data_IF_337273577886
#
_entry.id   IF_337273577886
#
_cell.length_a   1.000
_cell.length_b   1.000
_cell.length_c   1.000
_cell.angle_alpha   90.00
_cell.angle_beta   90.00
_cell.angle_gamma   90.00
#
_symmetry.space_group_name_H-M   'P 1'
#
loop_
_entity.id
_entity.type
_entity.pdbx_description
1 polymer ?
#
# COMPACT_ATOMS: atom_id res chain seq x y z
N UNK A 1 -46.17 -8.74 12.23
CA UNK A 1 -45.30 -9.39 11.43
C UNK A 1 -43.56 -9.28 11.78
N UNK A 2 -43.21 -10.35 11.76
CA UNK A 2 -41.76 -9.85 11.34
C UNK A 2 -41.00 -8.93 11.09
N UNK A 3 -40.15 -8.27 10.38
CA UNK A 3 -39.60 -8.25 9.56
C UNK A 3 -38.08 -8.92 9.35
N UNK A 4 -37.97 -8.93 7.83
CA UNK A 4 -36.74 -9.72 7.35
C UNK A 4 -35.07 -9.35 7.75
N UNK A 5 -33.96 -9.88 8.03
CA UNK A 5 -33.26 -9.30 8.24
C UNK A 5 -31.75 -9.56 7.05
N UNK A 6 -32.09 -9.60 5.74
CA UNK A 6 -31.34 -9.63 4.89
C UNK A 6 -31.60 -9.15 3.81
N UNK A 7 -30.98 -7.86 4.13
CA UNK A 7 -30.93 -6.70 2.66
C UNK A 7 -29.19 -6.84 2.78
N UNK A 8 -28.36 -7.97 2.43
CA UNK A 8 -26.93 -7.61 2.48
C UNK A 8 -26.72 -6.86 1.02
N UNK A 9 -26.57 -5.39 1.60
CA UNK A 9 -25.46 -4.64 0.21
C UNK A 9 -24.61 -4.99 -0.17
N UNK A 10 -24.63 -5.26 -1.53
CA UNK A 10 -23.24 -5.75 -1.88
C UNK A 10 -22.20 -4.59 -2.02
N UNK A 11 -20.33 -5.25 -1.84
CA UNK A 11 -19.81 -4.18 -2.25
C UNK A 11 -19.17 -3.40 -3.70
N UNK A 12 -19.50 -2.56 -3.55
CA UNK A 12 -18.76 -1.79 -4.78
C UNK A 12 -17.66 -1.78 -5.31
N UNK A 13 -16.65 -2.65 -4.64
CA UNK A 13 -15.47 -2.99 -4.89
C UNK A 13 -15.59 -4.52 -5.11
N UNK A 14 -16.25 -5.59 -5.30
CA UNK A 14 -16.24 -6.76 -5.73
C UNK A 14 -16.17 -6.03 -7.44
N UNK A 15 -15.99 -7.19 -8.10
CA UNK A 15 -15.27 -7.01 -9.40
C UNK A 15 -16.42 -7.43 -10.46
N UNK A 16 -16.89 -7.47 -11.28
CA UNK A 16 -18.36 -7.32 -12.25
C UNK A 16 -17.61 -8.88 -12.65
N UNK A 17 -18.16 -9.97 -12.70
CA UNK A 17 -17.61 -11.21 -12.88
C UNK A 17 -17.81 -11.31 -14.73
N UNK A 18 -18.16 -10.47 -15.18
CA UNK A 18 -18.76 -10.45 -16.49
C UNK A 18 -18.12 -9.15 -17.37
N UNK A 19 -17.13 -8.98 -17.10
CA UNK A 19 -16.56 -7.89 -18.18
C UNK A 19 -14.96 -8.38 -18.05
N UNK A 20 -14.88 -9.82 -19.08
CA UNK A 20 -13.74 -10.09 -19.41
C UNK A 20 -13.88 -11.17 -20.74
N UNK A 21 -13.65 -9.99 -21.45
CA UNK A 21 -13.56 -10.37 -23.35
C UNK A 21 -13.36 -9.76 -24.09
N UNK A 22 -12.26 -8.52 -23.51
CA UNK A 22 -11.80 -8.06 -24.33
C UNK A 22 -10.16 -6.90 -24.11
N UNK A 23 -8.99 -6.75 -25.02
CA UNK A 23 -7.71 -6.41 -24.37
C UNK A 23 -7.06 -7.11 -23.76
N UNK A 24 -6.93 -8.58 -24.69
CA UNK A 24 -5.30 -8.79 -24.21
C UNK A 24 -4.73 -9.44 -25.14
N UNK A 25 -4.45 -8.36 -26.42
CA UNK A 25 -3.66 -7.79 -27.38
C UNK A 25 -3.43 -6.53 -28.46
N UNK A 26 -1.89 -6.35 -27.41
CA UNK A 26 -0.84 -6.32 -28.16
C UNK A 26 0.11 -5.31 -27.10
N UNK A 27 1.19 -6.41 -26.97
CA UNK A 27 2.72 -6.00 -26.52
C UNK A 27 3.88 -6.94 -27.39
N UNK A 28 4.80 -6.48 -27.22
CA UNK A 28 5.69 -6.97 -27.87
C UNK A 28 6.47 -6.64 -29.00
N UNK A 29 7.60 -6.24 -29.40
CA UNK A 29 8.67 -5.28 -30.80
C UNK A 29 8.01 -3.91 -30.54
N UNK A 30 8.89 -3.15 -31.05
CA UNK A 30 10.58 -2.99 -31.23
C UNK A 30 11.44 -1.78 -30.42
N UNK A 31 12.34 -2.60 -29.89
CA UNK A 31 13.98 -1.66 -30.44
C UNK A 31 14.53 -0.39 -29.04
N UNK A 32 15.66 -0.76 -28.50
CA UNK A 32 16.62 0.03 -28.38
C UNK A 32 16.80 1.24 -27.43
N UNK A 33 16.71 1.84 -26.66
CA UNK A 33 18.24 2.61 -26.68
C UNK A 33 19.23 2.43 -27.18
N UNK A 34 20.47 3.48 -27.67
CA UNK A 34 21.54 2.81 -28.06
C UNK A 34 22.41 3.49 -26.93
N UNK A 35 23.97 2.96 -27.02
CA UNK A 35 24.60 3.65 -25.62
C UNK A 35 26.03 3.38 -26.78
N UNK A 36 26.57 4.65 -26.99
CA UNK A 36 27.93 4.94 -27.11
C UNK A 36 28.90 5.69 -25.84
N UNK A 37 30.31 5.24 -25.91
CA UNK A 37 31.46 5.29 -24.77
C UNK A 37 31.69 6.74 -24.93
N UNK A 38 31.99 7.70 -24.29
CA UNK A 38 33.54 8.85 -24.10
C UNK A 38 34.09 8.26 -22.32
N UNK A 39 35.60 8.54 -22.80
CA UNK A 39 36.79 7.95 -22.11
C UNK A 39 37.35 9.23 -21.81
N UNK A 40 37.47 9.62 -20.02
CA UNK A 40 38.36 10.56 -19.87
C UNK A 40 37.98 10.42 -18.07
N UNK A 41 38.75 10.61 -16.97
CA UNK A 41 40.85 10.57 -16.96
C UNK A 41 40.90 10.82 -15.66
N UNK A 42 42.14 10.06 -15.48
CA UNK A 42 43.27 10.24 -14.54
C UNK A 42 42.92 11.12 -13.42
N UNK A 43 43.21 10.79 -12.40
CA UNK A 43 43.64 11.64 -10.99
C UNK A 43 43.68 10.10 -9.79
N UNK A 44 44.38 9.57 -8.90
CA UNK A 44 45.40 9.50 -8.25
C UNK A 44 45.06 10.00 -6.74
N UNK A 45 45.57 9.18 -5.78
CA UNK A 45 46.11 9.54 -4.27
C UNK A 45 44.98 7.92 -3.14
N UNK A 46 45.75 7.83 -2.55
CA UNK A 46 47.31 7.00 -2.13
C UNK A 46 47.13 6.79 -0.64
N UNK A 47 47.96 5.84 0.02
CA UNK A 47 48.14 4.96 0.94
C UNK A 47 47.44 4.64 1.89
N UNK A 48 47.75 3.97 3.14
CA UNK A 48 46.74 2.86 3.80
C UNK A 48 48.00 1.27 4.24
N UNK A 49 48.45 1.52 5.46
CA UNK A 49 49.65 0.27 5.78
C UNK A 49 48.60 -0.59 6.31
N UNK A 50 49.86 -1.67 7.04
CA UNK A 50 49.61 -2.71 8.30
C UNK A 50 48.50 -3.95 7.58
N UNK A 51 49.11 -5.02 8.77
CA UNK A 51 50.04 -5.71 8.58
C UNK A 51 50.61 -7.20 8.13
N UNK A 52 51.11 -8.25 8.77
CA UNK A 52 51.72 -9.41 8.70
C UNK A 52 51.14 -9.98 9.67
N UNK A 53 50.88 -11.42 8.85
CA UNK A 53 51.11 -12.84 9.92
C UNK A 53 51.21 -14.12 9.29
N UNK A 54 51.79 -15.43 9.55
CA UNK A 54 51.48 -16.56 8.71
C UNK A 54 52.02 -17.50 9.73
N UNK A 55 52.64 -18.96 9.93
CA UNK A 55 51.55 -20.24 8.99
C UNK A 55 51.15 -20.73 10.37
N UNK A 56 50.67 -21.85 10.38
CA UNK A 56 51.64 -23.08 9.81
C UNK A 56 50.91 -24.42 8.89
N UNK A 57 51.76 -25.57 9.18
CA UNK A 57 51.38 -26.81 8.03
C UNK A 57 51.67 -27.99 9.03
N UNK A 58 50.46 -28.94 8.41
CA UNK A 58 51.38 -30.29 9.10
C UNK A 58 51.08 -30.95 7.57
N UNK A 59 51.80 -32.01 6.98
CA UNK A 59 52.46 -33.45 7.34
C UNK A 59 51.32 -34.18 6.99
N UNK A 60 51.37 -35.63 6.98
CA UNK A 60 52.91 -36.08 5.77
C UNK A 60 51.82 -37.37 5.16
N UNK A 61 52.24 -38.12 4.20
CA UNK A 61 53.42 -39.28 4.42
C UNK A 61 53.67 -40.11 2.93
N UNK A 62 55.03 -40.21 2.27
CA UNK A 62 55.50 -41.54 2.26
C UNK A 62 55.64 -42.26 0.72
N UNK A 63 56.63 -42.56 0.22
CA UNK A 63 56.27 -43.38 -1.17
C UNK A 63 56.26 -45.21 -0.70
N UNK A 64 56.31 -46.55 -1.62
CA UNK A 64 57.37 -46.90 -2.41
C UNK A 64 57.13 -46.93 -4.25
N UNK A 65 58.16 -46.61 -5.46
CA UNK A 65 58.93 -47.73 -5.74
C UNK A 65 58.65 -49.05 -5.79
N UNK A 66 58.86 -50.21 -7.16
CA UNK A 66 59.83 -49.35 -8.14
C UNK A 66 59.67 -49.85 -9.39
N UNK A 67 60.13 -49.65 -10.90
CA UNK A 67 60.97 -50.51 -11.76
C UNK A 67 61.61 -49.94 -12.62
N UNK A 68 62.54 -49.80 -13.36
CA UNK A 68 63.48 -49.51 -14.47
C UNK A 68 63.13 -50.37 -15.68
N UNK A 69 62.37 -49.53 -17.00
CA UNK A 69 63.18 -50.59 -18.75
C UNK A 69 63.51 -49.19 -19.12
N UNK A 70 64.34 -49.01 -20.15
CA UNK A 70 65.06 -48.34 -21.24
C UNK A 70 64.99 -49.66 -22.37
N UNK A 71 65.26 -48.83 -23.45
CA UNK A 71 65.21 -47.29 -24.20
C UNK A 71 64.60 -47.42 -25.75
N UNK A 72 64.83 -46.18 -26.06
CA UNK A 72 64.38 -45.83 -27.32
C UNK A 72 63.56 -46.26 -28.16
N UNK A 73 63.15 -45.41 -29.22
CA UNK A 73 62.99 -45.17 -30.83
C UNK A 73 62.59 -44.18 -31.16
N UNK A 74 63.20 -44.03 -32.78
CA UNK A 74 63.02 -42.75 -33.77
C UNK A 74 62.62 -41.53 -33.71
N UNK A 75 63.35 -40.89 -33.93
CA UNK A 75 63.23 -39.41 -34.08
C UNK A 75 61.68 -39.17 -34.69
N UNK A 76 61.07 -37.54 -34.58
CA UNK A 76 60.87 -36.32 -34.93
C UNK A 76 60.10 -35.31 -34.94
N UNK A 77 60.09 -34.24 -35.71
CA UNK A 77 59.05 -33.27 -35.46
C UNK A 77 59.30 -32.26 -33.62
N UNK A 78 60.00 -31.18 -33.99
CA UNK A 78 59.45 -30.37 -33.08
C UNK A 78 58.28 -29.36 -33.29
N UNK A 79 57.79 -28.46 -32.47
CA UNK A 79 57.03 -27.32 -32.44
C UNK A 79 55.38 -27.60 -32.27
N UNK A 80 54.71 -26.71 -31.86
CA UNK A 80 53.48 -26.33 -32.27
C UNK A 80 52.39 -27.45 -31.06
N UNK A 81 52.47 -27.33 -29.98
CA UNK A 81 51.39 -27.90 -28.90
C UNK A 81 51.07 -26.69 -27.93
N UNK A 82 51.71 -25.70 -27.14
CA UNK A 82 51.81 -24.68 -26.33
C UNK A 82 50.45 -23.76 -26.76
N UNK A 83 50.65 -23.10 -27.77
CA UNK A 83 49.19 -22.73 -28.52
C UNK A 83 47.81 -23.61 -28.06
N UNK A 84 47.89 -24.30 -27.84
CA UNK A 84 46.50 -25.44 -28.22
C UNK A 84 46.31 -25.83 -26.83
N UNK A 85 47.56 -26.09 -25.89
CA UNK A 85 47.10 -26.36 -24.35
C UNK A 85 46.58 -24.46 -23.76
N UNK A 86 47.72 -23.55 -24.14
CA UNK A 86 46.85 -22.32 -23.89
C UNK A 86 45.96 -21.71 -24.18
N UNK A 87 45.00 -22.12 -25.45
CA UNK A 87 43.40 -21.84 -25.88
C UNK A 87 43.08 -22.75 -25.23
N UNK A 88 43.02 -23.87 -25.28
CA UNK A 88 42.51 -24.68 -24.48
C UNK A 88 42.00 -24.71 -22.62
N UNK A 89 42.95 -23.67 -22.11
CA UNK A 89 42.94 -23.16 -20.70
C UNK A 89 42.16 -22.12 -20.64
N UNK A 90 41.82 -21.11 -21.72
CA UNK A 90 41.54 -20.28 -22.38
C UNK A 90 39.95 -20.36 -22.25
N UNK A 91 39.81 -21.40 -23.10
CA UNK A 91 38.09 -21.71 -23.37
C UNK A 91 38.04 -22.62 -21.49
N UNK A 92 38.68 -23.23 -20.89
CA UNK A 92 37.92 -23.25 -19.62
C UNK A 92 38.18 -22.55 -18.56
N UNK A 93 38.67 -21.57 -18.43
CA UNK A 93 38.21 -20.27 -17.72
C UNK A 93 37.37 -19.46 -18.81
N UNK A 94 36.96 -19.68 -19.60
CA UNK A 94 35.73 -18.69 -20.18
C UNK A 94 34.63 -19.53 -19.46
N UNK A 95 34.67 -20.68 -20.28
CA UNK A 95 33.32 -22.12 -19.23
C UNK A 95 33.05 -21.56 -18.34
N UNK A 96 34.43 -21.89 -17.17
CA UNK A 96 34.07 -21.40 -15.70
C UNK A 96 33.55 -19.80 -15.46
N UNK A 97 33.64 -18.80 -16.41
CA UNK A 97 33.13 -17.86 -16.18
C UNK A 97 31.92 -17.72 -16.60
N UNK A 98 31.14 -18.33 -17.79
CA UNK A 98 29.55 -18.58 -18.23
C UNK A 98 29.08 -19.05 -17.13
N UNK A 99 29.63 -20.44 -16.49
CA UNK A 99 29.22 -20.91 -15.32
C UNK A 99 28.68 -20.15 -14.00
N UNK A 100 30.04 -19.28 -13.39
CA UNK A 100 29.70 -18.28 -12.47
C UNK A 100 28.40 -17.25 -12.98
N UNK A 101 28.34 -17.28 -13.88
CA UNK A 101 27.50 -15.63 -14.17
C UNK A 101 26.05 -16.89 -14.35
N UNK A 102 26.28 -17.84 -14.67
CA UNK A 102 24.69 -18.75 -14.58
C UNK A 102 24.19 -18.95 -13.14
N UNK A 103 25.49 -19.50 -12.70
CA UNK A 103 25.17 -19.65 -11.20
C UNK A 103 24.59 -18.39 -10.09
N UNK A 104 25.22 -17.41 -10.52
CA UNK A 104 25.17 -16.00 -10.17
C UNK A 104 23.67 -15.70 -10.69
N UNK A 105 23.33 -15.55 -11.89
CA UNK A 105 21.68 -14.85 -11.87
C UNK A 105 21.14 -16.00 -11.57
N UNK A 106 20.90 -17.64 -11.54
CA UNK A 106 20.23 -18.49 -10.61
C UNK A 106 20.08 -18.10 -9.61
N UNK A 107 21.23 -17.69 -8.23
CA UNK A 107 20.56 -17.34 -6.99
C UNK A 107 20.16 -15.81 -7.15
N UNK A 108 20.35 -15.06 -7.89
CA UNK A 108 19.74 -13.91 -8.10
C UNK A 108 18.09 -14.07 -8.32
N UNK A 109 17.89 -15.24 -9.38
CA UNK A 109 16.79 -15.22 -9.46
C UNK A 109 15.92 -15.99 -8.10
N UNK A 110 16.74 -16.72 -7.95
CA UNK A 110 15.87 -17.83 -6.28
C UNK A 110 16.02 -16.67 -4.88
N UNK A 111 16.66 -15.44 -4.94
CA UNK A 111 16.35 -14.38 -4.37
C UNK A 111 15.08 -13.88 -4.10
N UNK A 112 15.00 -13.24 -5.69
CA UNK A 112 13.23 -12.71 -6.21
C UNK A 112 12.60 -13.63 -5.65
N UNK A 113 12.48 -15.01 -5.80
CA UNK A 113 11.61 -15.98 -5.76
C UNK A 113 10.81 -15.86 -4.18
N UNK A 114 12.08 -15.61 -2.75
CA UNK A 114 12.32 -15.70 -1.73
C UNK A 114 11.22 -14.42 -1.57
N UNK A 115 11.50 -13.13 -2.10
CA UNK A 115 10.37 -12.36 -1.25
C UNK A 115 9.22 -12.50 -1.39
N UNK A 116 8.47 -12.29 -0.08
CA UNK A 116 6.90 -12.80 0.24
C UNK A 116 6.05 -11.30 -0.62
N UNK A 117 5.18 -12.03 -1.37
CA UNK A 117 4.49 -11.67 -2.17
C UNK A 117 3.96 -10.84 -1.24
N UNK A 118 2.95 -9.32 -1.47
CA UNK A 118 2.02 -9.18 -0.66
C UNK A 118 1.12 -9.85 -0.47
N UNK A 119 0.87 -10.49 1.03
CA UNK A 119 -0.36 -11.27 1.07
C UNK A 119 -1.23 -10.37 0.73
N UNK A 120 -2.18 -11.29 -0.12
CA UNK A 120 -3.78 -10.83 -0.61
C UNK A 120 -4.63 -11.78 0.38
N UNK A 121 -5.62 -10.48 0.81
CA UNK A 121 -6.31 -10.54 2.10
C UNK A 121 -7.72 -11.67 1.45
N UNK A 122 -7.41 -12.68 2.45
CA UNK A 122 -8.76 -13.78 2.09
C UNK A 122 -10.43 -13.07 1.79
N UNK A 123 -11.33 -13.75 1.30
CA UNK A 123 -12.28 -13.24 1.06
C UNK A 123 -13.56 -12.93 2.65
N UNK A 124 -12.62 -13.72 3.41
CA UNK A 124 -13.51 -13.71 4.98
C UNK A 124 -12.82 -12.75 5.59
N UNK A 125 -11.43 -12.21 5.39
CA UNK A 125 -10.45 -11.02 5.91
C UNK A 125 -11.25 -9.57 5.50
N UNK A 126 -11.59 -9.57 3.99
CA UNK A 126 -12.72 -8.79 3.72
C UNK A 126 -13.71 -8.64 3.93
N UNK A 127 -14.63 -9.49 3.98
CA UNK A 127 -15.61 -9.47 4.73
C UNK A 127 -16.02 -9.02 6.41
N UNK A 128 -15.29 -9.61 6.94
CA UNK A 128 -15.31 -8.61 8.79
C UNK A 128 -14.31 -7.20 8.45
N UNK A 129 -13.36 -7.05 7.68
CA UNK A 129 -13.34 -5.32 7.63
C UNK A 129 -14.48 -4.47 6.55
N UNK A 130 -15.40 -5.07 6.47
CA UNK A 130 -16.67 -4.46 5.46
C UNK A 130 -17.68 -4.52 6.76
N UNK A 131 -17.78 -5.58 7.29
CA UNK A 131 -18.33 -5.57 8.85
C UNK A 131 -18.27 -4.47 9.89
N UNK A 132 -16.80 -4.32 9.92
CA UNK A 132 -16.36 -3.40 11.17
C UNK A 132 -16.48 -2.26 11.08
N UNK A 133 -15.95 -1.75 9.24
CA UNK A 133 -16.77 -0.26 8.83
C UNK A 133 -17.38 -0.08 8.64
N UNK A 134 -18.85 -0.65 8.45
CA UNK A 134 -20.39 -0.42 8.80
C UNK A 134 -20.50 -0.37 9.85
N UNK A 135 -20.20 -1.24 11.59
CA UNK A 135 -20.41 -0.88 12.71
C UNK A 135 -19.61 0.50 12.98
N UNK A 136 -18.75 0.76 12.70
CA UNK A 136 -17.74 2.07 12.98
C UNK A 136 -18.68 2.79 12.61
N UNK A 137 -19.33 2.71 11.38
CA UNK A 137 -19.77 4.18 10.32
C UNK A 137 -20.95 4.36 11.21
N UNK A 138 -22.06 3.30 11.69
CA UNK A 138 -23.38 3.21 12.36
C UNK A 138 -23.41 3.71 14.11
N UNK A 139 -21.82 3.52 14.32
CA UNK A 139 -21.60 3.72 15.42
C UNK A 139 -21.08 5.56 15.42
N UNK A 140 -20.24 6.24 14.62
CA UNK A 140 -19.57 7.17 15.18
C UNK A 140 -20.38 8.30 14.05
N UNK A 141 -21.36 8.21 12.90
CA UNK A 141 -21.94 8.79 12.17
C UNK A 141 -22.61 10.18 12.78
N UNK A 142 -23.14 10.07 14.34
CA UNK A 142 -23.44 11.19 14.72
C UNK A 142 -22.29 12.36 15.21
N UNK A 143 -21.21 11.45 15.44
CA UNK A 143 -20.17 12.59 15.74
C UNK A 143 -19.16 13.40 14.31
N UNK A 144 -19.83 13.19 13.42
CA UNK A 144 -19.34 13.74 12.31
C UNK A 144 -19.45 14.85 12.17
N UNK A 145 -18.70 16.02 12.14
CA UNK A 145 -18.59 17.48 12.33
C UNK A 145 -18.14 17.98 10.87
N UNK A 146 -20.05 18.45 10.51
CA UNK A 146 -19.59 19.44 9.49
C UNK A 146 -19.48 21.43 10.06
N UNK A 147 -18.63 21.72 9.21
CA UNK A 147 -18.23 23.25 9.36
C UNK A 147 -19.56 24.01 8.94
N UNK A 148 -19.32 25.19 9.13
CA UNK A 148 -20.33 25.72 8.36
C UNK A 148 -20.10 26.35 7.34
N UNK A 149 -20.98 27.10 5.95
CA UNK A 149 -20.22 27.42 4.87
C UNK A 149 -19.42 28.57 4.92
N UNK A 150 -18.50 28.23 4.41
CA UNK A 150 -17.88 29.75 3.59
C UNK A 150 -17.79 29.95 2.41
N UNK A 151 -17.79 31.13 2.04
CA UNK A 151 -17.87 31.69 0.45
C UNK A 151 -16.67 32.41 -0.24
N UNK A 152 -16.39 32.37 -1.72
CA UNK A 152 -15.74 33.43 -2.29
C UNK A 152 -16.77 33.42 -3.61
N UNK A 153 -16.79 34.32 -4.61
CA UNK A 153 -17.32 34.53 -5.38
C UNK A 153 -17.47 33.93 -6.58
N UNK A 154 -17.51 32.79 -6.59
CA UNK A 154 -17.47 31.37 -7.73
C UNK A 154 -18.04 29.74 -7.00
N UNK A 155 -17.37 30.11 -5.52
CA UNK A 155 -17.83 28.78 -4.94
C UNK A 155 -18.06 29.03 -3.22
N UNK A 156 -18.67 27.76 -3.14
CA UNK A 156 -19.35 27.49 -1.69
C UNK A 156 -18.28 26.56 -0.98
N UNK A 157 -17.76 26.56 -0.05
CA UNK A 157 -16.68 25.52 1.12
C UNK A 157 -17.51 24.98 2.03
N UNK A 158 -17.36 23.94 1.99
CA UNK A 158 -17.31 23.07 3.96
C UNK A 158 -16.09 22.45 3.88
N UNK A 159 -15.32 22.19 5.40
CA UNK A 159 -14.88 20.71 5.38
C UNK A 159 -15.60 20.29 6.34
N UNK A 160 -15.46 18.81 6.37
CA UNK A 160 -16.03 18.08 7.40
C UNK A 160 -14.96 16.64 8.06
N UNK A 161 -15.07 17.13 9.31
CA UNK A 161 -14.28 16.41 9.92
C UNK A 161 -14.68 15.04 10.60
N UNK A 162 -13.78 13.91 10.17
CA UNK A 162 -14.85 12.68 10.53
C UNK A 162 -13.44 12.10 11.82
N UNK A 163 -14.55 11.16 12.64
CA UNK A 163 -13.86 10.58 14.04
C UNK A 163 -12.49 9.45 13.41
N UNK A 164 -11.81 9.35 14.27
CA UNK A 164 -10.56 8.39 14.03
C UNK A 164 -11.37 7.11 13.69
N UNK A 165 -12.64 6.45 14.37
CA UNK A 165 -12.96 5.59 13.74
C UNK A 165 -13.29 4.70 12.61
N UNK A 166 -14.06 6.51 11.99
CA UNK A 166 -14.18 6.44 10.16
C UNK A 166 -13.41 6.66 9.25
N UNK A 167 -11.87 7.55 9.89
CA UNK A 167 -10.96 7.94 8.93
C UNK A 167 -10.19 6.89 9.14
N UNK A 168 -9.85 6.09 9.73
CA UNK A 168 -8.86 4.60 9.38
C UNK A 168 -9.63 4.27 7.96
N UNK A 169 -11.13 4.40 7.54
CA UNK A 169 -11.35 3.58 6.52
C UNK A 169 -11.48 4.64 5.43
N UNK A 170 -10.31 5.60 5.30
CA UNK A 170 -10.39 6.30 4.00
C UNK A 170 -9.04 6.00 3.44
N UNK A 171 -9.08 6.40 1.88
CA UNK A 171 -7.89 5.50 1.10
C UNK A 171 -6.37 6.29 1.51
N UNK A 172 -5.50 5.90 0.85
CA UNK A 172 -4.40 6.67 1.68
C UNK A 172 -4.09 7.72 0.62
N UNK A 173 -4.57 7.71 -0.69
CA UNK A 173 -4.03 8.95 -1.06
C UNK A 173 -5.45 9.00 -2.45
N UNK A 174 -5.80 10.36 -2.86
CA UNK A 174 -6.92 10.07 -4.09
C UNK A 174 -7.81 11.44 -3.25
N UNK A 175 -8.77 11.97 -4.03
CA UNK A 175 -10.11 12.35 -3.99
C UNK A 175 -11.14 11.32 -4.12
N UNK A 176 -12.27 12.13 -3.42
CA UNK A 176 -13.00 11.12 -3.06
C UNK A 176 -14.44 11.27 -3.89
N UNK A 177 -14.97 10.56 -4.93
CA UNK A 177 -16.00 10.74 -5.31
C UNK A 177 -17.56 10.88 -4.63
N UNK A 178 -19.09 11.34 -4.77
CA UNK A 178 -19.77 11.02 -4.16
C UNK A 178 -20.33 10.00 -3.34
N UNK A 179 -20.70 8.69 -3.62
CA UNK A 179 -20.47 7.25 -3.40
C UNK A 179 -19.34 7.40 -2.58
N UNK A 180 -18.46 7.40 -2.40
CA UNK A 180 -17.18 6.70 -1.74
C UNK A 180 -17.42 7.89 -0.32
N UNK A 181 -17.97 8.94 -0.46
CA UNK A 181 -17.82 9.77 0.74
C UNK A 181 -19.64 9.35 1.94
N UNK A 182 -20.54 9.28 0.77
CA UNK A 182 -21.54 8.16 1.16
C UNK A 182 -21.47 7.59 2.25
N UNK A 183 -20.51 6.33 1.55
CA UNK A 183 -19.78 4.96 1.90
C UNK A 183 -19.38 5.34 3.33
N UNK A 184 -18.96 6.42 3.88
CA UNK A 184 -18.25 6.89 5.09
C UNK A 184 -19.38 7.69 5.63
N UNK A 185 -20.45 7.66 5.87
CA UNK A 185 -21.98 8.70 6.37
C UNK A 185 -21.24 9.58 6.81
N UNK A 186 -20.69 10.27 5.37
CA UNK A 186 -20.86 11.44 5.20
C UNK A 186 -22.21 11.95 4.69
N UNK A 187 -22.99 13.22 5.03
CA UNK A 187 -24.10 13.26 4.20
C UNK A 187 -24.30 14.75 4.34
N UNK A 188 -24.19 15.19 2.57
CA UNK A 188 -24.64 16.59 2.29
C UNK A 188 -25.52 16.50 1.07
N UNK A 189 -25.86 18.00 0.78
CA UNK A 189 -26.79 17.91 -0.91
C UNK A 189 -25.84 17.32 -1.89
N UNK A 190 -26.68 17.06 -3.32
CA UNK A 190 -25.89 16.96 -4.71
C UNK A 190 -24.86 17.96 -4.70
N UNK A 191 -23.94 17.75 -5.91
CA UNK A 191 -23.07 19.10 -6.06
C UNK A 191 -21.73 19.23 -5.22
N UNK A 192 -21.46 18.58 -4.29
CA UNK A 192 -20.71 18.67 -3.47
C UNK A 192 -19.59 17.72 -4.03
N UNK A 193 -18.32 18.41 -4.49
CA UNK A 193 -16.73 17.81 -4.51
C UNK A 193 -15.74 18.02 -3.71
N UNK A 194 -15.13 17.02 -3.27
CA UNK A 194 -13.92 16.75 -2.69
C UNK A 194 -12.81 16.99 -3.56
N UNK A 195 -12.29 18.34 -3.12
CA UNK A 195 -11.13 19.05 -4.21
C UNK A 195 -10.01 19.28 -3.90
N UNK A 196 -9.70 18.59 -2.93
CA UNK A 196 -8.07 18.66 -1.95
C UNK A 196 -7.91 18.10 -0.87
N UNK A 197 -7.04 16.97 -1.15
CA UNK A 197 -6.77 16.00 0.28
C UNK A 197 -5.93 16.98 1.28
N UNK A 198 -6.21 16.81 2.42
CA UNK A 198 -5.71 17.93 3.31
C UNK A 198 -4.76 16.97 4.08
N UNK A 199 -3.44 16.67 3.67
CA UNK A 199 -2.17 16.06 4.01
C UNK A 199 -1.78 15.76 5.69
N UNK A 200 -1.70 17.33 6.30
CA UNK A 200 -1.68 16.99 7.66
C UNK A 200 -2.64 16.52 8.73
N UNK A 201 -4.06 16.70 8.07
CA UNK A 201 -4.96 15.97 8.78
C UNK A 201 -5.99 15.50 7.98
N UNK A 202 -5.66 14.08 7.30
CA UNK A 202 -6.43 13.86 6.28
C UNK A 202 -7.97 13.41 6.62
N UNK A 203 -8.42 13.52 7.85
CA UNK A 203 -9.30 12.90 8.62
C UNK A 203 -10.74 14.36 8.12
N UNK A 204 -9.66 15.26 7.68
CA UNK A 204 -10.10 16.37 7.06
C UNK A 204 -10.91 16.51 5.77
N UNK A 205 -11.95 16.23 5.11
CA UNK A 205 -12.40 16.42 3.75
C UNK A 205 -12.73 17.86 3.15
N UNK A 206 -11.81 18.21 2.44
CA UNK A 206 -12.22 19.51 2.08
C UNK A 206 -13.62 19.44 0.72
N UNK A 207 -14.90 20.21 1.11
CA UNK A 207 -15.59 20.44 -0.14
C UNK A 207 -16.05 21.80 -1.06
N UNK A 208 -16.22 21.61 -2.33
CA UNK A 208 -16.88 22.69 -2.62
C UNK A 208 -18.04 22.36 -3.73
N UNK A 209 -18.79 23.53 -3.60
CA UNK A 209 -19.79 23.34 -5.13
C UNK A 209 -19.51 25.00 -5.31
N UNK A 210 -20.58 25.38 -7.13
CA UNK A 210 -20.48 26.40 -7.64
C UNK A 210 -21.75 27.21 -6.49
N UNK A 211 -21.39 28.50 -6.45
CA UNK A 211 -22.14 29.31 -5.42
C UNK A 211 -22.77 29.60 -6.83
N UNK A 212 -24.38 30.03 -6.07
CA UNK A 212 -25.29 30.90 -6.98
C UNK A 212 -26.16 31.77 -6.26
N UNK A 213 -24.59 32.79 -5.60
CA UNK A 213 -25.04 33.86 -5.08
C UNK A 213 -26.42 34.06 -3.53
N UNK A 214 -26.03 35.12 -3.49
CA UNK A 214 -25.81 35.62 -2.06
C UNK A 214 -27.77 34.42 -1.17
N UNK A 215 -28.80 34.95 -2.11
CA UNK A 215 -29.63 34.09 -1.74
C UNK A 215 -29.81 32.69 -1.37
N UNK A 216 -28.74 32.35 -2.14
CA UNK A 216 -28.70 30.43 -1.72
C UNK A 216 -27.66 30.62 -0.08
N UNK A 217 -26.94 31.54 0.41
CA UNK A 217 -26.35 31.96 0.85
C UNK A 217 -26.84 31.33 2.78
N UNK A 218 -28.10 32.70 2.51
CA UNK A 218 -29.32 32.79 3.48
C UNK A 218 -30.08 31.39 3.46
N UNK A 219 -30.86 31.01 2.51
CA UNK A 219 -31.42 29.25 2.64
C UNK A 219 -30.40 28.48 2.95
N UNK A 220 -29.45 28.43 3.29
CA UNK A 220 -27.81 27.72 4.00
C UNK A 220 -27.75 27.43 5.10
N UNK A 221 -27.94 29.34 5.81
CA UNK A 221 -27.72 29.23 7.31
C UNK A 221 -28.69 28.69 7.50
N UNK A 222 -30.21 29.33 7.36
CA UNK A 222 -31.11 28.77 7.84
C UNK A 222 -31.27 27.30 7.84
N UNK A 223 -30.96 26.95 6.89
CA UNK A 223 -31.22 25.21 6.83
C UNK A 223 -30.05 24.95 8.19
N UNK A 224 -28.64 25.33 7.97
CA UNK A 224 -28.21 24.65 9.24
C UNK A 224 -28.66 25.16 10.47
N UNK A 225 -29.30 26.19 10.91
CA UNK A 225 -29.63 26.78 12.30
C UNK A 225 -31.10 26.10 12.86
N UNK A 226 -32.06 25.38 11.33
CA UNK A 226 -33.02 24.70 11.73
C UNK A 226 -32.25 23.50 11.99
N UNK A 227 -31.42 22.82 11.73
CA UNK A 227 -30.59 21.64 12.27
C UNK A 227 -30.05 21.77 13.41
N UNK A 228 -29.67 22.54 13.89
CA UNK A 228 -28.61 23.37 15.13
C UNK A 228 -29.91 23.22 15.94
N UNK A 229 -31.07 23.69 16.01
CA UNK A 229 -32.29 23.88 16.62
C UNK A 229 -32.93 22.85 16.60
N UNK A 230 -32.86 21.53 16.02
CA UNK A 230 -33.41 20.24 15.95
C UNK A 230 -32.45 19.07 17.41
N UNK A 231 -30.98 19.49 16.89
CA UNK A 231 -30.09 19.31 17.67
C UNK A 231 -30.46 19.27 19.11
N UNK A 232 -30.90 20.59 19.72
CA UNK A 232 -30.74 21.26 20.81
C UNK A 232 -32.20 20.89 21.46
N UNK A 233 -33.01 20.54 20.46
CA UNK A 233 -34.65 20.05 21.16
C UNK A 233 -34.68 18.60 21.43
N UNK A 234 -33.83 17.98 20.45
CA UNK A 234 -34.03 16.57 20.98
C UNK A 234 -33.23 16.06 22.11
N UNK A 235 -31.64 16.80 22.65
CA UNK A 235 -30.95 16.68 23.63
C UNK A 235 -32.36 17.24 25.03
N UNK A 236 -32.63 17.87 24.48
CA UNK A 236 -33.61 18.95 25.65
C UNK A 236 -34.82 17.98 26.22
N UNK A 237 -35.30 17.07 25.47
CA UNK A 237 -36.54 16.28 25.43
C UNK A 237 -35.67 14.81 25.87
N UNK A 238 -34.73 14.41 25.72
CA UNK A 238 -34.06 13.33 26.74
C UNK A 238 -33.53 13.74 28.10
N UNK A 239 -33.17 14.86 28.06
CA UNK A 239 -32.99 15.18 29.37
C UNK A 239 -33.84 15.23 30.39
N UNK A 240 -34.90 16.00 29.79
CA UNK A 240 -36.30 15.89 29.93
C UNK A 240 -37.18 14.27 30.57
N UNK A 241 -37.02 13.16 29.82
CA UNK A 241 -37.22 12.25 29.77
C UNK A 241 -36.12 11.60 31.12
N UNK A 242 -34.84 11.75 31.25
CA UNK A 242 -34.10 11.23 32.89
C UNK A 242 -34.73 11.94 33.37
N UNK A 243 -34.58 12.70 33.68
CA UNK A 243 -35.58 13.28 35.34
C UNK A 243 -36.55 13.14 35.35
N UNK A 244 -37.82 12.78 34.52
CA UNK A 244 -38.82 12.38 34.87
C UNK A 244 -38.75 10.73 35.21
N UNK A 245 -37.81 9.95 34.57
CA UNK A 245 -37.58 8.35 35.06
C UNK A 245 -37.29 8.51 36.97
N UNK A 246 -36.13 9.22 36.92
CA UNK A 246 -35.30 9.78 38.38
C UNK A 246 -36.62 10.02 39.04
N UNK A 247 -37.41 11.52 38.86
CA UNK A 247 -38.38 11.21 39.79
C UNK A 247 -39.21 10.82 39.92
N UNK A 248 -40.04 9.73 39.00
CA UNK A 248 -41.19 8.59 38.90
C UNK A 248 -40.17 7.59 40.06
N UNK A 249 -39.16 7.08 39.90
CA UNK A 249 -38.52 6.37 40.35
C UNK A 249 -38.07 6.43 42.55
N UNK A 250 -37.92 8.10 42.36
CA UNK A 250 -37.82 8.77 43.69
C UNK A 250 -39.45 8.82 44.49
N UNK A 251 -40.14 8.69 43.67
CA UNK A 251 -41.70 9.10 44.16
C UNK A 251 -42.20 7.12 44.30
N UNK A 252 -41.75 6.82 43.56
CA UNK A 252 -42.11 5.00 43.84
C UNK A 252 -41.21 4.30 45.17
N UNK A 253 -40.21 4.83 45.57
CA UNK A 253 -39.82 4.30 46.86
C UNK A 253 -39.83 5.36 47.70
N UNK A 254 -39.97 6.38 47.69
CA UNK A 254 -41.20 6.92 48.90
C UNK A 254 -42.64 6.69 49.00
N UNK A 255 -42.89 5.48 48.40
CA UNK A 255 -44.24 4.63 48.43
C UNK A 255 -44.44 3.47 48.91
N UNK A 256 -43.09 2.90 49.18
CA UNK A 256 -42.72 2.01 49.66
C UNK A 256 -42.60 1.80 51.37
N UNK A 257 -42.07 2.37 51.74
CA UNK A 257 -41.94 2.72 53.20
C UNK A 257 -43.29 2.97 54.28
N UNK A 258 -43.38 1.93 55.23
CA UNK A 258 -44.25 1.81 56.12
C UNK A 258 -44.35 2.68 56.97
#
# INVERSE_FOLDING_TARGET
>A
MPLDPEEFFPDPFAADPNDSKDTFKNLVRRHQPQSKPTNKGVMTGAQGEHSQQKPPIPKEKQQPQNKDQQPQKEQQQSQTTEPQHQAQLQKQKLQRQKQKQKEQLQQQQQQQQQQPKPREKTQEELEQEARQRAKDIQTYKSEIYYSSYYYDDIYAYRHVKLPKSISRWLPHYGLLKQKEWEYLGVEQEAQWEHYMVHAPEPHILLFRREFKGVEEQLKNEERQERFRRRKRETGVKEDKNRVAIADNATRAAKRQKP
#
